data_IF_356573116291
#
_entry.id   IF_356573116291
#
_cell.length_a   1.000
_cell.length_b   1.000
_cell.length_c   1.000
_cell.angle_alpha   90.00
_cell.angle_beta   90.00
_cell.angle_gamma   90.00
#
_symmetry.space_group_name_H-M   'P 1'
#
loop_
_entity.id
_entity.type
_entity.pdbx_description
1 polymer ?
#
# COMPACT_ATOMS: atom_id res chain seq x y z
N UNK A 1 -27.27 -2.70 31.92
CA UNK A 1 -27.06 -3.58 30.84
C UNK A 1 -27.51 -3.67 29.26
N UNK A 2 -27.00 -3.05 28.78
CA UNK A 2 -26.84 -3.09 26.97
C UNK A 2 -26.91 -3.83 25.87
N UNK A 3 -27.47 -4.22 25.54
CA UNK A 3 -27.05 -5.57 25.02
C UNK A 3 -26.18 -5.51 23.58
N UNK A 4 -25.28 -6.23 23.68
CA UNK A 4 -24.48 -5.64 22.98
C UNK A 4 -25.01 -6.00 21.60
N UNK A 5 -25.53 -5.56 20.20
CA UNK A 5 -25.75 -5.95 19.31
C UNK A 5 -24.80 -6.17 18.25
N UNK A 6 -24.47 -7.15 17.84
CA UNK A 6 -23.16 -7.56 17.10
C UNK A 6 -23.43 -8.04 15.87
N UNK A 7 -24.32 -6.51 15.63
CA UNK A 7 -24.80 -6.18 14.17
C UNK A 7 -24.46 -4.92 13.10
N UNK A 8 -23.73 -4.03 14.16
CA UNK A 8 -23.58 -2.99 13.76
C UNK A 8 -21.73 -2.57 13.19
N UNK A 9 -21.30 -3.72 12.34
CA UNK A 9 -19.87 -3.61 11.69
C UNK A 9 -20.14 -3.78 10.28
N UNK A 10 -20.37 -2.60 9.26
CA UNK A 10 -21.06 -2.93 7.82
C UNK A 10 -19.71 -2.56 7.06
N UNK A 11 -18.89 -2.10 7.68
CA UNK A 11 -17.14 -2.27 6.80
C UNK A 11 -16.27 -2.53 8.27
N UNK A 12 -15.96 -3.60 8.19
CA UNK A 12 -14.45 -4.29 8.68
C UNK A 12 -13.56 -4.55 7.94
N UNK A 13 -12.54 -3.30 8.46
CA UNK A 13 -11.27 -3.38 7.87
C UNK A 13 -10.37 -4.80 7.83
N UNK A 14 -10.07 -5.43 6.88
CA UNK A 14 -9.67 -6.69 6.69
C UNK A 14 -8.43 -6.66 7.10
N UNK A 15 -7.65 -7.27 7.75
CA UNK A 15 -5.66 -7.68 8.04
C UNK A 15 -5.55 -8.11 6.49
N UNK A 16 -3.88 -7.50 6.48
CA UNK A 16 -3.55 -7.82 5.17
C UNK A 16 -2.36 -9.12 5.63
N UNK A 17 -2.02 -9.98 4.67
CA UNK A 17 -1.33 -11.14 4.39
C UNK A 17 -0.19 -10.35 3.45
N UNK A 18 0.93 -10.90 3.03
CA UNK A 18 1.88 -10.76 1.75
C UNK A 18 1.06 -10.91 0.80
N UNK A 19 0.07 -12.30 0.67
CA UNK A 19 -0.15 -12.83 -0.24
C UNK A 19 -1.64 -12.27 -0.88
N UNK A 20 -2.27 -10.85 0.03
CA UNK A 20 -3.26 -10.44 -0.59
C UNK A 20 -2.87 -9.05 -1.18
N UNK A 21 -1.30 -8.56 -0.36
CA UNK A 21 -0.97 -7.14 -0.71
C UNK A 21 -0.13 -7.61 -2.47
N UNK A 22 0.33 -9.33 -2.74
CA UNK A 22 1.10 -9.42 -4.13
C UNK A 22 -0.91 -9.47 -5.03
N UNK A 23 -1.84 -9.76 -4.40
CA UNK A 23 -2.63 -9.97 -5.35
C UNK A 23 -3.29 -8.11 -5.82
N UNK A 24 -3.08 -7.47 -4.78
CA UNK A 24 -3.65 -5.79 -5.01
C UNK A 24 -2.18 -5.71 -5.89
N UNK A 25 -1.02 -5.85 -5.56
CA UNK A 25 0.09 -5.07 -6.64
C UNK A 25 -0.07 -5.51 -7.53
N UNK A 26 -0.52 -6.83 -7.97
CA UNK A 26 -0.66 -7.42 -9.51
C UNK A 26 -1.80 -6.92 -10.63
N UNK A 27 -2.30 -5.57 -9.86
CA UNK A 27 -3.50 -4.98 -10.63
C UNK A 27 -4.65 -5.86 -10.46
N UNK A 28 -5.94 -5.17 -11.74
CA UNK A 28 -6.85 -6.26 -11.95
C UNK A 28 -6.54 -7.07 -13.64
N UNK A 29 -6.82 -7.93 -13.48
CA UNK A 29 -6.88 -9.09 -15.02
C UNK A 29 -7.26 -8.22 -16.13
N UNK A 30 -8.44 -7.42 -15.87
CA UNK A 30 -9.38 -6.52 -16.85
C UNK A 30 -8.09 -5.16 -17.30
N UNK A 31 -7.28 -5.17 -16.68
CA UNK A 31 -6.26 -3.95 -17.45
C UNK A 31 -4.80 -4.64 -18.14
N UNK A 32 -4.52 -5.86 -18.01
CA UNK A 32 -3.62 -6.42 -18.08
C UNK A 32 -3.11 -6.69 -19.71
N UNK A 33 -4.43 -6.24 -20.35
CA UNK A 33 -3.76 -5.76 -22.05
C UNK A 33 -3.15 -4.05 -21.79
N UNK A 34 -3.62 -3.87 -20.65
CA UNK A 34 -3.03 -2.16 -20.75
C UNK A 34 -1.53 -2.04 -20.27
N UNK A 35 -1.02 -1.21 -21.03
CA UNK A 35 0.76 -0.68 -20.60
C UNK A 35 0.82 -0.42 -19.41
N UNK A 36 0.04 0.53 -18.92
CA UNK A 36 -0.28 0.74 -17.67
C UNK A 36 -0.86 -0.32 -16.79
N UNK A 37 -0.38 -0.49 -15.28
CA UNK A 37 -0.26 -1.73 -14.11
C UNK A 37 -0.75 -0.28 -13.33
N UNK A 38 -2.24 -0.09 -13.05
CA UNK A 38 -2.56 1.06 -11.86
C UNK A 38 -2.77 -0.06 -10.73
N UNK A 39 -2.65 0.25 -9.08
CA UNK A 39 -2.62 -0.07 -8.05
C UNK A 39 -3.72 1.28 -7.73
N UNK A 40 -4.95 0.32 -7.03
CA UNK A 40 -5.60 1.77 -6.59
C UNK A 40 -4.85 2.52 -5.35
N UNK A 41 -5.33 3.58 -5.00
CA UNK A 41 -4.53 3.93 -3.39
C UNK A 41 -5.51 3.27 -2.74
N UNK A 42 -4.32 3.04 -1.27
CA UNK A 42 -4.82 2.23 -0.17
C UNK A 42 -5.02 3.16 1.09
N UNK A 43 -6.42 2.92 1.25
CA UNK A 43 -6.49 3.36 2.42
C UNK A 43 -7.19 2.13 3.83
N UNK A 44 -6.32 2.71 4.90
CA UNK A 44 -6.95 2.32 6.10
C UNK A 44 -7.79 2.71 7.43
N UNK A 45 -7.91 1.73 8.12
CA UNK A 45 -9.05 1.60 8.88
C UNK A 45 -9.47 3.19 9.73
N UNK A 46 -7.59 3.20 10.21
CA UNK A 46 -7.38 4.70 11.09
C UNK A 46 -7.39 5.89 10.01
N UNK A 47 -7.91 5.97 9.21
CA UNK A 47 -7.89 6.82 8.02
C UNK A 47 -6.79 7.02 7.26
N UNK A 48 -5.18 6.38 7.36
CA UNK A 48 -3.95 6.70 6.99
C UNK A 48 -4.23 6.00 5.37
N UNK A 49 -3.93 6.41 4.25
CA UNK A 49 -3.70 6.06 3.14
C UNK A 49 -2.03 6.74 2.38
N UNK A 50 -1.82 5.74 1.24
CA UNK A 50 -0.61 6.10 0.35
C UNK A 50 -1.38 5.43 -0.35
N UNK A 51 -0.01 5.32 -1.79
CA UNK A 51 -0.17 5.00 -3.08
C UNK A 51 1.34 3.93 -3.05
N UNK A 52 1.03 2.78 -3.47
CA UNK A 52 1.88 1.51 -3.31
C UNK A 52 2.04 0.98 -4.93
N UNK A 53 2.65 1.10 -5.67
CA UNK A 53 2.68 0.65 -7.68
C UNK A 53 4.27 -0.46 -7.37
N UNK A 54 4.09 -0.97 -8.84
CA UNK A 54 5.28 -2.23 -8.55
C UNK A 54 4.94 -2.56 -10.32
N UNK A 55 5.98 -2.15 -11.17
CA UNK A 55 6.32 -2.11 -12.42
C UNK A 55 7.26 -2.42 -12.69
N UNK A 56 7.40 -2.04 -14.43
CA UNK A 56 9.24 -1.73 -15.10
C UNK A 56 9.39 -0.29 -14.95
N UNK A 57 8.04 0.31 -14.59
CA UNK A 57 8.40 1.45 -14.26
C UNK A 57 8.66 2.06 -12.66
N UNK A 58 8.63 1.44 -11.96
CA UNK A 58 8.70 1.70 -10.49
C UNK A 58 9.72 1.59 -9.68
N UNK A 59 10.35 1.89 -8.85
CA UNK A 59 11.35 1.38 -7.50
C UNK A 59 10.86 -0.18 -7.03
N UNK A 60 10.53 -0.64 -7.42
CA UNK A 60 10.39 -1.76 -7.21
C UNK A 60 11.31 -2.96 -7.27
N UNK A 61 11.36 -4.31 -6.71
CA UNK A 61 12.01 -5.51 -6.96
C UNK A 61 11.30 -6.66 -6.98
N UNK A 62 10.53 -7.24 -7.98
CA UNK A 62 11.46 -7.03 -9.26
C UNK A 62 10.68 -5.84 -10.19
N UNK A 63 11.60 -5.55 -11.08
CA UNK A 63 10.90 -4.41 -12.20
C UNK A 63 10.02 -4.90 -13.06
N UNK A 64 8.99 -5.52 -12.95
CA UNK A 64 8.23 -6.44 -13.89
C UNK A 64 6.75 -6.10 -13.69
N UNK A 65 5.81 -6.12 -14.59
CA UNK A 65 4.52 -6.48 -13.83
C UNK A 65 3.70 -7.00 -13.65
N UNK A 66 4.57 -8.98 -13.21
CA UNK A 66 4.03 -9.66 -12.98
C UNK A 66 4.00 -10.32 -11.61
N UNK A 67 5.20 -9.75 -10.86
CA UNK A 67 5.63 -9.68 -9.37
C UNK A 67 6.12 -11.28 -9.55
N UNK A 68 5.64 -12.28 -8.11
CA UNK A 68 5.69 -11.45 -7.23
C UNK A 68 6.56 -10.21 -6.50
N UNK A 69 6.50 -9.40 -5.25
CA UNK A 69 7.56 -8.22 -5.46
C UNK A 69 7.67 -8.51 -4.23
N UNK A 70 9.01 -8.12 -3.52
CA UNK A 70 10.06 -8.61 -2.13
C UNK A 70 9.85 -6.86 -2.39
N UNK A 71 9.80 -5.85 -3.11
CA UNK A 71 9.71 -4.48 -2.76
C UNK A 71 8.92 -3.53 -3.94
N UNK A 72 8.47 -2.46 -3.26
CA UNK A 72 7.59 -1.27 -3.93
C UNK A 72 8.17 -0.61 -3.65
N UNK A 73 7.41 0.73 -4.73
CA UNK A 73 7.44 2.32 -4.86
C UNK A 73 6.19 2.69 -3.83
N UNK A 74 6.55 3.74 -2.96
CA UNK A 74 5.19 4.12 -2.01
C UNK A 74 4.97 5.52 -2.26
N UNK A 75 4.55 6.20 -2.34
CA UNK A 75 4.22 7.88 -2.31
C UNK A 75 3.04 8.11 -2.02
N UNK A 76 2.51 9.42 -1.72
CA UNK A 76 1.51 10.55 -1.52
C UNK A 76 0.62 9.86 -0.46
N UNK A 77 2.01 9.63 0.94
CA UNK A 77 1.08 9.49 1.95
C UNK A 77 0.42 10.39 2.67
N UNK A 78 -1.28 10.40 3.17
CA UNK A 78 -1.54 10.98 3.95
C UNK A 78 -1.04 11.47 5.29
N UNK A 79 0.32 11.13 5.52
CA UNK A 79 0.71 11.46 6.54
C UNK A 79 2.49 11.16 6.72
N UNK A 80 3.05 11.72 7.19
CA UNK A 80 4.28 10.85 7.77
C UNK A 80 4.11 9.41 8.43
N UNK A 81 4.71 8.60 7.58
CA UNK A 81 4.75 7.05 8.57
C UNK A 81 6.81 6.80 8.99
N UNK A 82 7.28 6.81 10.12
CA UNK A 82 8.61 7.21 10.28
C UNK A 82 9.28 5.39 9.87
N UNK A 83 8.14 4.48 9.61
CA UNK A 83 9.05 3.17 8.92
C UNK A 83 9.31 3.30 7.81
N UNK A 84 8.55 4.50 6.60
CA UNK A 84 8.93 4.00 5.45
C UNK A 84 10.40 5.67 5.01
N UNK A 85 10.32 6.56 6.56
CA UNK A 85 11.85 7.22 6.12
C UNK A 85 12.63 6.86 5.74
N UNK A 86 13.32 5.31 6.08
CA UNK A 86 14.67 5.19 5.45
C UNK A 86 14.95 4.80 3.82
N UNK A 87 13.66 4.93 3.52
CA UNK A 87 13.58 4.71 1.65
C UNK A 87 12.70 5.81 1.05
N UNK A 88 13.00 6.95 1.65
CA UNK A 88 12.71 8.17 0.80
C UNK A 88 13.44 8.55 -0.03
N UNK A 89 13.36 9.12 -1.40
CA UNK A 89 14.04 9.51 -2.01
C UNK A 89 14.07 11.09 -1.26
N UNK A 90 15.23 11.49 -0.91
CA UNK A 90 15.44 13.14 -0.30
C UNK A 90 15.75 14.02 -1.60
N UNK A 91 14.01 14.67 -1.87
CA UNK A 91 14.20 15.48 -2.86
C UNK A 91 14.31 16.81 -2.17
N UNK A 92 15.04 18.12 -2.25
CA UNK A 92 15.26 19.70 -1.63
C UNK A 92 13.91 20.17 -1.88
N UNK A 93 12.99 20.59 -0.86
CA UNK A 93 11.86 21.22 -0.61
C UNK A 93 10.62 20.23 -0.41
N UNK A 94 10.32 19.08 -0.99
CA UNK A 94 9.27 17.73 -0.84
C UNK A 94 9.15 17.40 0.12
N UNK A 95 8.60 17.65 0.86
CA UNK A 95 7.21 17.20 2.27
C UNK A 95 7.62 15.81 2.20
N UNK A 96 8.03 14.94 3.30
CA UNK A 96 7.55 13.69 3.21
C UNK A 96 6.22 12.92 2.61
N UNK A 97 5.12 13.98 2.93
CA UNK A 97 3.79 12.96 2.25
C UNK A 97 3.45 13.05 0.83
N UNK A 98 4.83 13.99 0.14
CA UNK A 98 4.94 14.34 -1.45
C UNK A 98 6.10 13.23 -1.78
N UNK A 99 6.68 12.63 -1.38
CA UNK A 99 8.29 12.18 -1.39
C UNK A 99 7.84 10.64 -2.05
N UNK A 100 8.87 10.03 -2.96
CA UNK A 100 8.42 8.88 -3.59
C UNK A 100 9.83 8.13 -2.58
N UNK A 101 9.25 6.88 -2.06
CA UNK A 101 9.59 6.03 -1.27
C UNK A 101 10.11 4.97 -1.98
N UNK A 102 11.45 4.56 -2.22
CA UNK A 102 12.03 3.69 -3.33
C UNK A 102 11.79 2.14 -2.42
N UNK A 103 11.87 1.37 -3.33
CA UNK A 103 12.35 -0.31 -2.80
C UNK A 103 12.24 -1.02 -1.32
N UNK A 104 10.44 -0.30 -1.02
CA UNK A 104 9.88 -0.16 0.34
C UNK A 104 9.68 -1.82 0.42
N UNK A 105 10.27 -3.09 1.18
CA UNK A 105 10.37 -4.28 1.42
C UNK A 105 8.40 -4.39 1.48
N UNK A 106 7.93 -5.00 0.46
CA UNK A 106 6.32 -5.83 0.96
C UNK A 106 6.13 -6.03 2.42
N UNK A 107 7.19 -7.06 3.25
CA UNK A 107 6.87 -6.65 4.61
C UNK A 107 6.78 -5.91 5.57
N UNK A 108 7.29 -4.60 5.12
CA UNK A 108 7.39 -3.03 6.11
C UNK A 108 5.99 -2.44 5.46
N UNK A 109 5.45 -3.04 4.30
CA UNK A 109 4.12 -3.05 3.93
C UNK A 109 2.98 -2.93 4.67
N UNK A 110 2.54 -3.93 4.24
CA UNK A 110 2.08 -5.34 5.20
C UNK A 110 1.84 -4.86 6.86
N UNK A 111 3.22 -5.22 7.72
CA UNK A 111 3.10 -4.41 8.93
C UNK A 111 2.23 -3.04 9.08
N UNK A 112 2.79 -2.07 8.18
CA UNK A 112 2.31 -0.64 8.52
C UNK A 112 0.85 -0.54 7.87
N UNK A 113 0.34 -1.66 7.32
CA UNK A 113 -1.18 -1.04 6.77
C UNK A 113 -1.86 -2.15 7.91
N UNK A 114 -1.40 -2.77 8.27
CA UNK A 114 -1.71 -3.83 9.57
C UNK A 114 -2.01 -3.42 10.92
N UNK A 115 -0.98 -2.51 10.99
CA UNK A 115 -0.62 -1.31 12.25
C UNK A 115 -1.76 -0.09 12.37
N UNK A 116 -2.09 -0.08 10.89
CA UNK A 116 -3.08 1.14 10.73
C UNK A 116 -4.63 0.38 10.39
N UNK A 117 -4.60 -0.78 11.25
CA UNK A 117 -5.93 -1.43 11.72
C UNK A 117 -6.61 -2.10 10.23
N UNK A 118 -5.47 -2.33 9.03
CA UNK A 118 -6.20 -3.37 8.22
C UNK A 118 -6.49 -2.11 6.63
N UNK A 119 -6.94 -2.62 5.26
CA UNK A 119 -7.74 -1.82 4.61
C UNK A 119 -9.14 -1.87 4.67
N UNK A 120 -9.87 -0.61 4.23
CA UNK A 120 -10.85 -0.21 3.51
C UNK A 120 -11.17 -0.65 2.19
N UNK A 121 -11.55 -1.56 1.88
CA UNK A 121 -12.03 -2.03 0.34
C UNK A 121 -13.38 -1.73 -0.04
#
# INVERSE_FOLDING_TARGET
MGRFDPAMSLFGAELQTTDSIQALLKGSEMHRRDRLKTVPRLYCADGFSLSAQASDFHRCEPRSLEGPYISVECGLLSRPEPRLMPYLLHEEGIPPEEGTYNYVPTAILVEIINDHGGLIL
#
